data_IF_093009209111
#
_entry.id   IF_093009209111
#
_cell.length_a   1.000
_cell.length_b   1.000
_cell.length_c   1.000
_cell.angle_alpha   90.00
_cell.angle_beta   90.00
_cell.angle_gamma   90.00
#
_symmetry.space_group_name_H-M   'P 1'
#
loop_
_entity.id
_entity.type
_entity.pdbx_description
1 polymer ?
#
# COMPACT_ATOMS: atom_id res chain seq x y z
N UNK A 1 23.46 -49.82 -28.16
CA UNK A 1 23.30 -48.23 -28.61
C UNK A 1 23.37 -47.34 -27.22
N UNK A 2 23.97 -46.72 -26.54
CA UNK A 2 23.71 -45.86 -25.38
C UNK A 2 23.58 -44.68 -25.98
N UNK A 3 22.34 -44.27 -25.17
CA UNK A 3 21.58 -42.95 -25.75
C UNK A 3 22.27 -41.97 -25.43
N UNK A 4 23.15 -40.92 -26.21
CA UNK A 4 23.93 -39.74 -26.49
C UNK A 4 23.43 -38.59 -25.97
N UNK A 5 22.15 -38.87 -25.22
CA UNK A 5 21.55 -37.36 -24.46
C UNK A 5 21.24 -37.50 -23.09
N UNK A 6 22.33 -37.29 -21.93
CA UNK A 6 22.37 -36.85 -20.64
C UNK A 6 20.75 -36.29 -20.41
N UNK A 7 20.48 -36.54 -19.31
CA UNK A 7 19.32 -36.05 -19.05
C UNK A 7 19.69 -34.52 -18.02
N UNK A 8 20.23 -33.28 -19.37
CA UNK A 8 20.85 -31.67 -18.52
C UNK A 8 20.80 -31.17 -19.51
N UNK A 9 21.48 -31.47 -20.60
CA UNK A 9 21.70 -30.75 -21.46
C UNK A 9 21.33 -29.04 -22.05
N UNK A 10 19.59 -29.53 -21.77
CA UNK A 10 18.90 -28.20 -22.32
C UNK A 10 17.87 -27.28 -21.07
N UNK A 11 18.76 -27.84 -19.94
CA UNK A 11 17.74 -26.73 -18.87
C UNK A 11 18.80 -25.82 -18.92
N UNK A 12 17.85 -24.84 -18.82
CA UNK A 12 18.90 -23.11 -18.82
C UNK A 12 19.02 -23.17 -17.77
N UNK A 13 20.57 -22.79 -17.10
CA UNK A 13 21.32 -22.85 -16.26
C UNK A 13 20.91 -20.58 -16.40
N UNK A 14 20.62 -20.61 -15.08
CA UNK A 14 20.40 -19.02 -15.30
C UNK A 14 21.90 -18.22 -15.12
N UNK A 15 22.47 -17.49 -15.56
CA UNK A 15 23.22 -16.99 -15.85
C UNK A 15 23.04 -15.83 -14.71
N UNK A 16 24.66 -16.03 -14.28
CA UNK A 16 24.57 -14.72 -12.97
C UNK A 16 24.12 -13.29 -12.93
N UNK A 17 23.91 -13.09 -14.58
CA UNK A 17 23.42 -11.56 -14.86
C UNK A 17 21.98 -11.99 -14.69
N UNK A 18 21.16 -13.08 -15.06
CA UNK A 18 19.43 -13.40 -14.43
C UNK A 18 19.46 -13.51 -13.14
N UNK A 19 20.16 -14.09 -12.40
CA UNK A 19 20.10 -14.17 -10.81
C UNK A 19 20.04 -12.87 -10.44
N UNK A 20 20.84 -12.17 -10.34
CA UNK A 20 21.24 -10.68 -9.98
C UNK A 20 20.02 -10.27 -10.29
N UNK A 21 19.30 -10.07 -11.24
CA UNK A 21 18.05 -9.08 -12.30
C UNK A 21 16.99 -9.75 -10.97
N UNK A 22 16.80 -11.26 -11.07
CA UNK A 22 15.56 -11.62 -10.24
C UNK A 22 15.63 -11.14 -8.92
N UNK A 23 16.45 -11.46 -8.46
CA UNK A 23 16.80 -11.12 -6.89
C UNK A 23 16.80 -9.57 -6.55
N UNK A 24 16.83 -8.50 -7.25
CA UNK A 24 16.62 -7.12 -7.36
C UNK A 24 15.25 -7.11 -7.71
N UNK A 25 14.50 -7.64 -8.58
CA UNK A 25 13.15 -7.73 -8.74
C UNK A 25 12.32 -7.93 -7.59
N UNK A 26 12.38 -9.44 -7.06
CA UNK A 26 11.78 -9.60 -5.98
C UNK A 26 12.02 -8.85 -4.58
N UNK A 27 13.36 -8.16 -4.49
CA UNK A 27 13.57 -7.17 -3.45
C UNK A 27 12.60 -5.98 -3.76
N UNK A 28 12.78 -5.37 -4.75
CA UNK A 28 11.80 -4.07 -5.23
C UNK A 28 10.00 -4.24 -4.78
N UNK A 29 9.46 -5.71 -5.23
CA UNK A 29 7.94 -6.24 -4.42
C UNK A 29 7.89 -6.13 -2.96
N UNK A 30 9.06 -6.79 -2.79
CA UNK A 30 9.22 -6.91 -1.33
C UNK A 30 9.02 -5.54 -0.43
N UNK A 31 10.07 -4.57 -0.59
CA UNK A 31 9.65 -3.16 -0.40
C UNK A 31 8.28 -2.62 -1.03
N UNK A 32 7.47 -2.56 -2.18
CA UNK A 32 6.66 -2.00 -2.23
C UNK A 32 5.30 -2.66 -1.39
N UNK A 33 5.66 -3.89 -1.44
CA UNK A 33 4.40 -4.49 -0.20
C UNK A 33 4.43 -4.62 0.73
N UNK A 34 5.85 -3.90 1.71
CA UNK A 34 6.22 -3.44 2.96
C UNK A 34 5.53 -2.37 3.31
N UNK A 35 5.53 -1.41 2.34
CA UNK A 35 5.15 -0.05 2.23
C UNK A 35 3.85 -0.15 2.09
N UNK A 36 2.83 -0.76 1.28
CA UNK A 36 1.64 -0.57 1.08
C UNK A 36 0.58 -1.15 2.37
N UNK A 37 1.50 -1.90 2.97
CA UNK A 37 0.83 -2.80 3.83
C UNK A 37 0.99 -1.90 5.09
N UNK A 38 2.44 -0.77 5.60
CA UNK A 38 2.26 -0.15 6.59
C UNK A 38 1.20 1.21 6.60
N UNK A 39 1.10 1.58 4.86
CA UNK A 39 -0.12 2.62 5.00
C UNK A 39 -1.65 1.98 5.46
N UNK A 40 -1.47 1.18 4.85
CA UNK A 40 -2.93 0.04 5.06
C UNK A 40 -2.90 0.06 6.48
N UNK A 41 -2.33 -0.57 7.12
CA UNK A 41 -2.21 -0.51 8.54
C UNK A 41 -2.28 0.82 9.03
N UNK A 42 -1.70 1.84 8.97
CA UNK A 42 -1.81 3.41 9.45
C UNK A 42 -3.27 4.00 9.28
N UNK A 43 -4.01 3.37 7.87
CA UNK A 43 -5.27 4.11 7.44
C UNK A 43 -6.21 3.66 8.75
N UNK A 44 -6.41 2.29 8.84
CA UNK A 44 -7.10 1.59 9.53
C UNK A 44 -6.89 2.03 10.72
N UNK A 45 -5.61 2.04 11.77
CA UNK A 45 -5.62 2.98 12.93
C UNK A 45 -6.15 4.23 13.05
N UNK A 46 -6.23 4.82 11.91
CA UNK A 46 -6.66 6.37 11.99
C UNK A 46 -8.27 6.18 11.73
N UNK A 47 -9.04 5.05 11.22
CA UNK A 47 -9.71 5.35 10.67
C UNK A 47 -10.49 4.55 12.25
N UNK A 48 -10.10 3.76 13.01
CA UNK A 48 -10.87 3.28 14.20
C UNK A 48 -10.91 4.15 15.10
N UNK A 49 -9.47 5.23 15.22
CA UNK A 49 -9.49 6.33 16.23
C UNK A 49 -10.58 7.37 16.00
N UNK A 50 -10.85 7.15 14.61
CA UNK A 50 -11.91 8.36 14.34
C UNK A 50 -12.97 8.27 14.56
N UNK A 51 -13.74 6.92 14.37
CA UNK A 51 -14.77 6.09 14.71
C UNK A 51 -15.14 6.42 16.18
N UNK A 52 -13.91 6.01 17.49
CA UNK A 52 -14.06 5.76 18.78
C UNK A 52 -14.43 7.88 18.77
N UNK A 53 -13.69 8.47 18.29
CA UNK A 53 -14.30 10.15 18.57
C UNK A 53 -15.56 10.15 18.32
N UNK A 54 -15.99 9.60 17.27
CA UNK A 54 -17.48 10.00 16.70
C UNK A 54 -18.48 9.47 17.80
N UNK A 55 -18.07 8.13 18.56
CA UNK A 55 -18.91 8.06 19.58
C UNK A 55 -18.79 8.76 20.74
N UNK A 56 -17.63 9.29 21.11
CA UNK A 56 -17.38 10.12 21.79
C UNK A 56 -17.87 11.55 21.95
N UNK A 57 -18.05 12.35 21.20
CA UNK A 57 -18.19 13.53 20.74
C UNK A 57 -19.87 13.44 20.12
N UNK A 58 -20.81 14.09 21.22
CA UNK A 58 -22.05 14.85 21.27
C UNK A 58 -22.17 15.48 19.66
N UNK A 59 -23.06 15.33 18.80
CA UNK A 59 -22.89 16.66 17.74
C UNK A 59 -23.50 17.85 18.29
N UNK A 60 -22.26 18.39 17.86
CA UNK A 60 -22.49 19.85 18.42
C UNK A 60 -23.60 20.53 17.02
N UNK A 61 -24.85 21.27 17.40
CA UNK A 61 -25.46 21.74 16.52
C UNK A 61 -24.84 23.04 15.21
N UNK A 62 -25.37 22.83 14.58
CA UNK A 62 -24.64 23.74 13.50
C UNK A 62 -24.94 24.83 14.05
N UNK A 63 -24.09 26.16 13.93
CA UNK A 63 -23.92 27.49 14.52
C UNK A 63 -24.13 27.77 13.13
N UNK A 64 -25.48 28.97 13.49
CA UNK A 64 -25.97 29.40 13.06
C UNK A 64 -25.45 30.72 12.50
N UNK A 65 -25.11 31.03 10.89
CA UNK A 65 -24.05 32.12 10.22
C UNK A 65 -25.01 33.41 10.62
N UNK A 66 -24.78 34.08 11.02
CA UNK A 66 -25.06 35.66 11.41
C UNK A 66 -25.54 36.43 10.44
N UNK A 67 -26.30 36.67 9.70
CA UNK A 67 -26.85 37.09 8.14
C UNK A 67 -26.13 38.71 8.44
N UNK A 68 -24.79 39.08 7.29
CA UNK A 68 -24.69 40.62 7.70
C UNK A 68 -25.31 41.27 7.71
N UNK A 69 -25.79 42.38 8.03
CA UNK A 69 -27.26 42.84 8.21
C UNK A 69 -26.99 43.86 6.82
N UNK A 70 -27.88 44.47 5.66
CA UNK A 70 -27.45 45.28 4.48
C UNK A 70 -27.68 46.33 5.32
N UNK A 71 -26.62 47.19 5.23
CA UNK A 71 -27.01 49.01 5.73
C UNK A 71 -27.76 49.68 4.07
N UNK A 72 -28.99 49.97 4.93
CA UNK A 72 -29.99 51.04 4.01
C UNK A 72 -29.18 52.29 4.47
N UNK A 73 -29.30 52.91 2.94
CA UNK A 73 -29.48 54.34 1.95
C UNK A 73 -27.91 55.14 3.03
#
# INVERSE_FOLDING_TARGET
>A
MKSMLEPGIFKPTPSRGEAKSDATTRLAREIMSGEANARIAKTERLRAARLAQEVAEPAVPPVAKKTRGKRAK
#
